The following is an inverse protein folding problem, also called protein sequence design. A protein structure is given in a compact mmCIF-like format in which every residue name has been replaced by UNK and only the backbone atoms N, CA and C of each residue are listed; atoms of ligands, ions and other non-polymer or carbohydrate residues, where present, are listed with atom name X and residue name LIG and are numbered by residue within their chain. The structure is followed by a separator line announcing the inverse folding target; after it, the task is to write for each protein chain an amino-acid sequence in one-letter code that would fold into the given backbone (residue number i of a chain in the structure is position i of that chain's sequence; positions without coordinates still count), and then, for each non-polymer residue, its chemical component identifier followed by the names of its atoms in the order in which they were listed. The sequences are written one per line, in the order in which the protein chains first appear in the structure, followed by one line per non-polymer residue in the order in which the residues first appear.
data_IF_335443246518
#
_entry.id   IF_335443246518
#
_cell.length_a   1.000
_cell.length_b   1.000
_cell.length_c   1.000
_cell.angle_alpha   90.00
_cell.angle_beta   90.00
_cell.angle_gamma   90.00
#
_symmetry.space_group_name_H-M   'P 1'
#
loop_
_entity.id
_entity.type
_entity.pdbx_description
1 polymer ?
#
# COMPACT_ATOMS: atom_id res chain seq x y z
N UNK A 1 -16.25 -12.09 -22.04
CA UNK A 1 -15.69 -12.45 -21.02
C UNK A 1 -14.33 -11.32 -20.48
N UNK A 2 -14.67 -10.89 -19.63
CA UNK A 2 -13.89 -9.89 -19.21
C UNK A 2 -12.98 -10.71 -18.01
N UNK A 3 -11.77 -10.92 -18.17
CA UNK A 3 -11.11 -11.81 -17.53
C UNK A 3 -10.55 -10.83 -16.59
N UNK A 4 -11.05 -11.43 -14.87
CA UNK A 4 -10.76 -10.92 -13.80
C UNK A 4 -9.44 -10.61 -13.68
N UNK A 5 -9.42 -9.39 -13.70
CA UNK A 5 -7.77 -9.36 -13.37
C UNK A 5 -7.35 -9.89 -11.45
N UNK A 6 -6.45 -10.61 -11.75
CA UNK A 6 -6.26 -11.07 -10.48
C UNK A 6 -6.26 -10.21 -9.51
N UNK A 7 -7.11 -10.32 -7.54
CA UNK A 7 -6.64 -9.59 -6.96
C UNK A 7 -5.13 -8.94 -6.57
N UNK A 8 -4.69 -7.60 -6.49
CA UNK A 8 -3.81 -7.18 -6.08
C UNK A 8 -4.16 -5.86 -5.45
N UNK A 9 -3.84 -5.81 -4.42
CA UNK A 9 -3.92 -4.85 -3.33
C UNK A 9 -2.47 -4.34 -3.20
N UNK A 10 -2.20 -3.16 -3.71
CA UNK A 10 -1.34 -2.07 -3.52
C UNK A 10 -1.33 -1.61 -2.78
N UNK A 11 -0.23 -1.17 -1.80
CA UNK A 11 -0.02 -0.43 -0.26
C UNK A 11 0.97 0.47 -0.45
N UNK A 12 1.15 1.83 -0.69
CA UNK A 12 2.14 2.76 -0.60
C UNK A 12 2.76 2.75 1.12
N UNK A 13 4.05 2.61 0.60
CA UNK A 13 4.74 2.75 1.61
C UNK A 13 5.75 4.25 1.89
N UNK A 14 5.90 4.85 2.33
CA UNK A 14 6.63 6.04 1.93
C UNK A 14 7.73 6.14 3.48
N UNK A 15 8.86 6.47 2.79
CA UNK A 15 10.29 6.13 3.76
C UNK A 15 11.49 7.13 3.49
N UNK A 16 12.07 7.44 4.65
CA UNK A 16 12.93 8.12 4.60
C UNK A 16 14.71 7.07 4.68
N UNK A 17 15.80 7.87 4.15
CA UNK A 17 17.03 6.82 4.35
C UNK A 17 17.66 6.36 3.19
N UNK A 18 18.19 5.26 3.23
CA UNK A 18 18.99 4.86 2.28
C UNK A 18 17.82 3.92 1.40
N UNK A 19 17.50 4.12 0.19
CA UNK A 19 16.55 3.25 -1.13
C UNK A 19 16.34 1.72 -0.91
N UNK A 20 17.92 1.21 -0.82
CA UNK A 20 18.03 0.00 -0.72
C UNK A 20 17.65 -0.72 0.51
N UNK A 21 18.32 -0.64 1.58
CA UNK A 21 18.61 -1.09 3.42
C UNK A 21 16.92 -1.23 3.40
N UNK A 22 16.43 0.36 3.42
CA UNK A 22 14.99 0.35 4.03
C UNK A 22 13.80 -0.53 3.19
N UNK A 23 13.91 -0.71 1.79
CA UNK A 23 13.22 -1.60 1.29
C UNK A 23 13.74 -2.77 1.05
N UNK A 24 14.78 -3.63 1.29
CA UNK A 24 15.24 -4.52 1.81
C UNK A 24 14.83 -5.00 3.18
N UNK A 25 14.43 -4.30 4.45
CA UNK A 25 13.84 -4.79 5.61
C UNK A 25 12.34 -4.48 5.36
N UNK A 26 12.05 -4.23 4.80
CA UNK A 26 10.28 -4.27 4.26
C UNK A 26 10.16 -5.50 3.51
N UNK A 27 10.77 -5.85 2.54
CA UNK A 27 10.61 -6.85 1.80
C UNK A 27 10.79 -8.13 2.57
N UNK A 28 11.70 -8.14 4.01
CA UNK A 28 11.89 -8.75 4.79
C UNK A 28 10.59 -9.37 5.75
N UNK A 29 10.11 -8.09 6.26
CA UNK A 29 8.42 -8.24 6.52
C UNK A 29 7.57 -8.78 5.97
N UNK A 30 7.26 -9.16 4.21
CA UNK A 30 6.79 -9.46 3.98
C UNK A 30 7.15 -10.92 3.09
N UNK A 31 8.23 -11.59 3.30
CA UNK A 31 8.80 -12.50 2.45
C UNK A 31 7.53 -13.42 2.40
N UNK A 32 7.17 -13.72 1.12
CA UNK A 32 6.26 -14.67 0.96
C UNK A 32 4.68 -14.43 1.17
N UNK A 33 4.34 -12.84 1.32
CA UNK A 33 3.36 -12.76 1.46
C UNK A 33 2.93 -11.65 1.02
N UNK A 34 3.96 -10.49 0.36
CA UNK A 34 3.83 -9.69 -0.76
C UNK A 34 5.28 -9.65 -1.54
N UNK A 35 5.03 -9.13 -2.56
CA UNK A 35 6.35 -8.15 -3.28
C UNK A 35 6.45 -7.02 -2.98
N UNK A 36 7.61 -6.39 -2.86
CA UNK A 36 8.13 -4.80 -2.62
C UNK A 36 8.64 -4.53 -4.29
N UNK A 37 8.01 -3.77 -4.91
CA UNK A 37 8.38 -2.81 -5.68
C UNK A 37 8.62 -1.66 -5.80
N UNK A 38 10.15 -0.99 -5.91
CA UNK A 38 10.56 0.16 -5.50
C UNK A 38 10.09 0.81 -6.89
N UNK A 39 9.42 2.26 -6.37
CA UNK A 39 9.13 3.28 -7.86
C UNK A 39 10.18 3.72 -8.08
N UNK A 40 10.21 4.08 -9.85
CA UNK A 40 10.83 4.93 -9.83
C UNK A 40 10.39 6.37 -10.27
N UNK A 41 10.88 7.61 -10.54
CA UNK A 41 10.73 8.71 -11.08
C UNK A 41 10.29 8.79 -12.68
N UNK A 42 10.85 8.21 -13.10
CA UNK A 42 10.92 7.45 -14.64
C UNK A 42 10.94 5.77 -14.65
N UNK A 43 10.32 5.26 -16.19
CA UNK A 43 10.25 4.56 -16.24
C UNK A 43 9.55 3.10 -15.66
N UNK A 44 9.68 1.92 -15.88
CA UNK A 44 8.99 0.54 -14.76
C UNK A 44 9.06 0.34 -13.91
N UNK A 45 8.23 0.54 -12.92
CA UNK A 45 8.39 -0.34 -11.48
C UNK A 45 8.62 -1.63 -11.58
N UNK A 46 9.23 -1.91 -10.16
CA UNK A 46 9.95 -3.43 -10.39
C UNK A 46 10.50 -3.42 -9.37
N UNK A 47 11.01 -4.37 -8.76
CA UNK A 47 11.64 -4.87 -7.75
C UNK A 47 12.90 -4.21 -7.17
N UNK A 48 13.51 -4.29 -8.22
CA UNK A 48 14.76 -3.35 -8.16
C UNK A 48 14.82 -1.85 -8.13
N UNK A 49 13.88 -1.82 -9.03
CA UNK A 49 13.80 -0.14 -8.46
C UNK A 49 14.93 1.12 -9.67
N UNK A 50 15.39 0.22 -9.79
CA UNK A 50 16.97 1.05 -10.84
C UNK A 50 17.37 2.08 -9.70
N UNK A 51 18.03 2.99 -10.34
CA UNK A 51 18.98 4.19 -9.59
C UNK A 51 18.14 5.08 -9.25
N UNK A 52 16.80 5.03 -9.67
CA UNK A 52 16.32 6.94 -9.80
C UNK A 52 14.95 7.01 -9.02
N UNK A 53 15.17 6.64 -7.73
CA UNK A 53 13.86 6.80 -7.23
C UNK A 53 12.75 7.55 -6.83
N UNK A 54 11.53 7.94 -6.72
CA UNK A 54 10.51 8.81 -6.78
C UNK A 54 10.45 8.98 -5.80
N UNK A 55 10.96 10.74 -5.90
CA UNK A 55 11.34 11.59 -4.27
C UNK A 55 9.94 12.29 -4.06
N UNK A 56 9.59 12.02 -3.33
CA UNK A 56 8.08 13.40 -2.80
C UNK A 56 8.62 14.21 -2.85
N UNK A 57 7.96 15.38 -2.54
CA UNK A 57 8.24 17.29 -2.61
C UNK A 57 8.97 17.18 -1.08
N UNK A 58 8.54 16.47 0.32
CA UNK A 58 9.17 16.42 1.10
C UNK A 58 10.54 15.38 1.32
N UNK A 59 10.71 14.73 -0.07
CA UNK A 59 12.12 13.98 0.32
C UNK A 59 11.71 12.92 0.64
N UNK A 60 10.67 12.26 0.35
CA UNK A 60 10.69 10.59 0.81
C UNK A 60 10.67 9.93 -0.51
N UNK A 61 11.09 9.01 -0.23
CA UNK A 61 10.97 7.53 -0.68
C UNK A 61 9.66 7.16 -0.75
N UNK A 62 9.26 6.36 -2.31
CA UNK A 62 8.01 5.99 -2.61
C UNK A 62 8.21 4.23 -2.86
N UNK A 63 7.29 3.63 -2.08
CA UNK A 63 7.65 1.80 -2.91
C UNK A 63 6.08 1.58 -2.48
N UNK A 64 5.78 0.13 -3.28
CA UNK A 64 4.87 -0.03 -3.27
C UNK A 64 4.91 -2.13 -3.35
N UNK A 65 4.10 -2.26 -1.84
CA UNK A 65 4.08 -3.29 -1.63
C UNK A 65 2.62 -4.26 -2.14
N UNK A 66 2.72 -5.54 -2.91
CA UNK A 66 2.08 -6.15 -3.68
C UNK A 66 1.75 -6.88 -2.90
N UNK A 67 0.34 -6.98 -2.59
CA UNK A 67 0.15 -8.79 -1.86
C UNK A 67 -0.89 -9.12 -3.25
N UNK A 68 -0.01 -10.69 -2.78
CA UNK A 68 -0.79 -11.12 -4.45
C UNK A 68 -2.09 -12.22 -3.66
N UNK A 69 -2.49 -12.45 -2.12
CA UNK A 69 -3.96 -12.20 -1.61
C UNK A 69 -4.66 -11.42 -0.70
N UNK A 70 -5.48 -11.10 -0.02
CA UNK A 70 -6.26 -10.21 0.45
C UNK A 70 -5.63 -10.45 1.71
N UNK A 71 -4.94 -8.34 1.74
CA UNK A 71 -4.22 -8.71 2.97
C UNK A 71 -5.58 -9.03 4.63
N UNK A 72 -4.59 -10.10 5.12
CA UNK A 72 -5.57 -10.71 6.20
C UNK A 72 -5.52 -9.72 7.63
N UNK A 73 -4.71 -8.89 7.92
CA UNK A 73 -4.92 -8.14 8.99
C UNK A 73 -4.49 -6.65 8.63
N UNK A 74 -4.64 -5.91 8.62
CA UNK A 74 -4.20 -4.09 8.15
C UNK A 74 -3.81 -3.89 9.24
N UNK A 75 -4.36 -4.21 10.82
CA UNK A 75 -3.26 -3.46 11.98
C UNK A 75 -2.29 -3.91 12.41
N UNK A 76 -2.06 -4.96 11.47
CA UNK A 76 -0.58 -5.84 12.09
C UNK A 76 0.18 -5.42 10.68
N UNK A 77 0.04 -5.31 9.66
CA UNK A 77 0.42 -4.84 8.79
C UNK A 77 1.26 -3.40 8.69
N UNK A 78 0.14 -2.72 9.42
CA UNK A 78 0.53 -0.89 9.84
C UNK A 78 1.42 -0.94 11.20
N UNK A 79 1.31 -1.80 11.96
CA UNK A 79 2.24 -2.00 13.20
C UNK A 79 3.55 -2.42 13.34
N UNK A 80 3.80 -3.31 12.06
CA UNK A 80 5.19 -4.19 11.51
C UNK A 80 5.62 -3.03 10.56
N UNK A 81 4.85 -2.16 9.89
CA UNK A 81 5.39 -1.11 8.75
C UNK A 81 5.97 0.32 10.00
N UNK A 82 5.59 0.54 10.78
CA UNK A 82 5.62 1.85 11.99
C UNK A 82 6.71 1.42 12.60
N UNK A 83 7.10 0.14 12.65
CA UNK A 83 8.49 -0.41 13.97
C UNK A 83 9.67 -0.39 12.60
N UNK A 84 9.72 -0.44 11.53
CA UNK A 84 10.79 -0.19 10.53
C UNK A 84 11.31 1.13 10.47
N UNK A 85 12.76 1.25 10.83
CA UNK A 85 13.62 2.74 10.99
C UNK A 85 13.50 3.34 9.34
N UNK A 86 13.48 4.79 9.70
CA UNK A 86 13.05 5.47 7.85
C UNK A 86 11.45 5.28 7.31
N UNK A 87 10.92 4.50 7.90
CA UNK A 87 9.57 4.53 7.66
C UNK A 87 8.53 5.60 8.13
N UNK A 88 8.22 6.53 7.03
CA UNK A 88 7.46 7.83 7.51
C UNK A 88 6.38 7.56 7.80
N UNK A 89 5.48 6.81 6.54
CA UNK A 89 3.94 7.21 6.81
C UNK A 89 3.74 5.34 5.81
N UNK A 90 2.62 5.40 5.60
CA UNK A 90 1.82 4.06 4.82
C UNK A 90 0.10 4.47 3.87
N UNK A 91 0.03 3.77 3.33
CA UNK A 91 -1.23 4.17 2.39
C UNK A 91 -2.14 3.48 3.54
N UNK A 92 -2.36 2.99 4.20
CA UNK A 92 -3.19 2.59 5.53
C UNK A 92 -3.97 3.27 6.46
N UNK A 93 -5.50 3.49 5.55
CA UNK A 93 -5.95 4.44 6.31
C UNK A 93 -7.11 3.65 7.34
N UNK A 94 -7.49 3.66 8.38
CA UNK A 94 -8.07 2.89 9.78
C UNK A 94 -8.32 3.67 11.26
N UNK A 95 -9.03 3.32 11.26
CA UNK A 95 -9.58 4.16 13.03
C UNK A 95 -10.01 5.13 12.98
N UNK A 96 -10.62 5.80 11.56
CA UNK A 96 -10.82 7.13 11.49
C UNK A 96 -12.61 6.54 11.24
N UNK A 97 -13.09 7.67 11.64
CA UNK A 97 -14.63 8.16 11.09
C UNK A 97 -14.94 7.94 9.73
N UNK A 98 -15.86 7.57 8.92
CA UNK A 98 -15.11 7.32 7.66
C UNK A 98 -16.83 7.07 6.81
N UNK A 99 -17.30 7.51 5.74
CA UNK A 99 -17.74 7.01 4.83
C UNK A 99 -17.52 7.04 3.23
N UNK A 100 -18.14 5.69 2.80
CA UNK A 100 -17.67 5.48 1.34
C UNK A 100 -18.71 5.74 0.36
N UNK A 101 -18.40 6.79 -0.46
CA UNK A 101 -19.64 7.18 -1.54
C UNK A 101 -19.16 6.28 -2.67
N UNK A 102 -19.85 5.21 -3.14
CA UNK A 102 -19.70 4.12 -4.67
C UNK A 102 -20.42 4.36 -5.44
N UNK A 103 -19.47 5.24 -6.52
CA UNK A 103 -20.64 5.53 -7.60
C UNK A 103 -20.57 4.36 -8.05
N UNK A 104 -21.59 3.42 -8.83
CA UNK A 104 -21.65 2.27 -10.42
C UNK A 104 -22.78 2.59 -11.00
N UNK A 105 -22.63 2.14 -12.45
CA UNK A 105 -23.63 2.05 -13.86
C UNK A 105 -24.94 2.55 -13.03
N UNK A 106 -25.57 3.66 -13.17
CA UNK A 106 -27.02 4.22 -12.73
C UNK A 106 -27.35 4.25 -11.21
N UNK A 107 -26.17 3.61 -10.07
CA UNK A 107 -26.47 3.83 -8.99
C UNK A 107 -25.25 4.59 -8.06
N UNK A 108 -25.74 5.17 -7.07
CA UNK A 108 -24.96 5.93 -5.77
C UNK A 108 -25.82 5.22 -4.73
N UNK A 109 -24.17 4.74 -4.29
CA UNK A 109 -24.28 4.26 -2.60
C UNK A 109 -23.60 5.14 -1.88
N UNK A 110 -24.12 5.16 -0.43
CA UNK A 110 -23.19 5.32 0.81
C UNK A 110 -23.33 4.48 1.84
N UNK A 111 -22.55 4.43 2.43
CA UNK A 111 -21.90 3.52 2.92
C UNK A 111 -21.17 3.99 4.25
N UNK A 112 -21.55 4.00 5.64
CA UNK A 112 -21.29 4.52 6.70
C UNK A 112 -21.08 3.33 8.05
N UNK A 113 -20.21 3.91 9.35
CA UNK A 113 -20.41 2.59 10.09
C UNK A 113 -21.85 2.34 10.31
N UNK A 114 -23.00 3.45 10.71
CA UNK A 114 -24.40 2.46 11.14
C UNK A 114 -25.30 1.77 9.78
N UNK A 115 -24.58 2.01 8.59
CA UNK A 115 -25.22 0.87 7.81
C UNK A 115 -24.80 -0.23 7.68
N UNK A 116 -23.44 -0.69 8.64
CA UNK A 116 -22.81 -2.13 8.78
C UNK A 116 -23.54 -2.55 9.92
N UNK A 117 -24.47 -2.19 10.81
CA UNK A 117 -25.19 -2.86 11.80
C UNK A 117 -26.31 -3.51 11.28
N UNK A 118 -26.53 -4.04 9.95
CA UNK A 118 -27.42 -5.10 10.15
C UNK A 118 -26.62 -6.63 9.76
N UNK A 119 -26.48 -7.38 10.76
CA UNK A 119 -26.70 -8.91 10.60
C UNK A 119 -27.36 -9.67 11.29
#
# INVERSE_FOLDING_TARGET
MASRVPFQSWLKVFFQGNWIDTAEEIDDLFLGDAEVWRRPSFGTAGPLGGDNPLVSKEGHHILDVIFTTPIPDLGKVAEGLDKIDGVVDHGIISNIRSYAVIASKGEVQVLDEESSVIL
#
